data_IF_874284754354
#
_entry.id   IF_874284754354
#
_cell.length_a   1.000
_cell.length_b   1.000
_cell.length_c   1.000
_cell.angle_alpha   90.00
_cell.angle_beta   90.00
_cell.angle_gamma   90.00
#
_symmetry.space_group_name_H-M   'P 1'
#
loop_
_entity.id
_entity.type
_entity.pdbx_description
1 polymer ?
#
# COMPACT_ATOMS: atom_id res chain seq x y z
N UNK A 1 13.82 17.75 5.66
CA UNK A 1 12.74 16.91 5.73
C UNK A 1 12.46 15.08 5.58
N UNK A 2 11.69 14.63 6.47
CA UNK A 2 11.79 13.18 5.76
C UNK A 2 11.32 13.31 4.15
N UNK A 3 12.23 12.77 3.69
CA UNK A 3 11.43 12.00 2.01
C UNK A 3 11.47 10.85 1.84
N UNK A 4 10.55 9.78 1.12
CA UNK A 4 10.13 8.46 1.15
C UNK A 4 11.16 8.55 -0.51
N UNK A 5 12.29 8.05 -0.31
CA UNK A 5 12.82 7.87 -2.04
C UNK A 5 12.43 6.64 -2.13
N UNK A 6 12.72 6.70 -3.79
CA UNK A 6 11.84 5.83 -5.09
C UNK A 6 12.08 3.96 -4.07
N UNK A 7 13.29 3.72 -3.33
CA UNK A 7 13.56 2.85 -2.87
C UNK A 7 12.34 2.24 -1.42
N UNK A 8 12.18 3.29 -1.22
CA UNK A 8 10.94 3.05 0.23
C UNK A 8 9.75 3.31 -0.29
N UNK A 9 9.13 3.27 -1.48
CA UNK A 9 8.31 3.35 -2.39
C UNK A 9 8.03 2.26 -2.52
N UNK A 10 8.91 1.44 -3.02
CA UNK A 10 9.36 0.11 -4.00
C UNK A 10 9.15 -0.98 -2.45
N UNK A 11 9.84 -1.04 -1.66
CA UNK A 11 9.71 -1.65 -0.48
C UNK A 11 8.11 -1.80 0.20
N UNK A 12 7.25 -0.44 0.47
CA UNK A 12 6.45 -0.44 1.27
C UNK A 12 5.08 -0.88 -0.07
N UNK A 13 5.57 -0.93 -1.38
CA UNK A 13 4.77 -1.79 -2.36
C UNK A 13 4.83 -3.22 -2.17
N UNK A 14 6.17 -3.81 -1.86
CA UNK A 14 6.06 -5.25 -1.78
C UNK A 14 5.52 -5.69 -0.26
N UNK A 15 5.76 -4.81 0.95
CA UNK A 15 5.45 -5.60 1.73
C UNK A 15 3.29 -5.31 1.75
N UNK A 16 3.30 -4.33 0.97
CA UNK A 16 1.75 -4.28 0.89
C UNK A 16 1.27 -5.64 0.11
N UNK A 17 1.52 -5.98 -1.04
CA UNK A 17 1.31 -6.55 -1.70
C UNK A 17 1.31 -8.04 -1.11
N UNK A 18 2.48 -8.35 -0.48
CA UNK A 18 2.63 -9.45 0.37
C UNK A 18 1.77 -9.68 1.80
N UNK A 19 1.02 -8.34 2.12
CA UNK A 19 0.20 -8.53 3.18
C UNK A 19 -1.56 -8.99 2.34
N UNK A 20 -1.72 -8.36 1.18
CA UNK A 20 -2.98 -9.40 0.29
C UNK A 20 -2.89 -10.32 0.04
N UNK A 21 -1.62 -10.78 -0.26
CA UNK A 21 -1.18 -12.33 -0.63
C UNK A 21 -1.62 -13.33 0.56
N UNK A 22 -1.71 -12.75 1.82
CA UNK A 22 -2.13 -13.58 2.98
C UNK A 22 -3.46 -13.85 3.28
N UNK A 23 -3.91 -13.29 2.36
CA UNK A 23 -5.63 -13.44 2.07
C UNK A 23 -6.25 -13.97 3.58
N UNK A 24 -5.98 -12.84 4.68
CA UNK A 24 -6.52 -12.17 5.48
C UNK A 24 -7.45 -11.67 5.73
N UNK A 25 -7.64 -10.89 4.26
CA UNK A 25 -8.23 -9.79 3.95
C UNK A 25 -9.19 -9.85 2.38
N UNK A 26 -10.31 -9.67 1.96
CA UNK A 26 -10.62 -9.91 0.74
C UNK A 26 -10.28 -8.72 -0.05
N UNK A 27 -9.99 -7.25 0.44
CA UNK A 27 -9.05 -6.89 -0.03
C UNK A 27 -8.63 -5.46 0.92
N UNK A 28 -7.59 -4.68 0.60
CA UNK A 28 -7.13 -3.81 1.70
C UNK A 28 -6.68 -2.01 0.95
N UNK A 29 -6.16 -1.22 1.46
CA UNK A 29 -5.66 0.16 1.13
C UNK A 29 -4.97 0.65 1.87
N UNK A 30 -3.87 0.98 1.21
CA UNK A 30 -2.80 1.54 2.15
C UNK A 30 -2.69 3.18 1.62
N UNK A 31 -2.66 4.26 2.51
CA UNK A 31 -2.15 6.21 2.10
C UNK A 31 -1.02 6.17 3.30
N UNK A 32 -0.08 6.83 2.66
CA UNK A 32 0.74 7.58 3.95
C UNK A 32 0.84 8.92 3.51
N UNK A 33 0.94 9.75 4.21
CA UNK A 33 1.07 11.21 4.22
C UNK A 33 2.34 11.61 4.42
N UNK A 34 3.19 12.27 4.07
CA UNK A 34 4.86 13.65 4.69
C UNK A 34 3.96 14.79 4.39
N UNK A 35 3.96 15.41 5.38
CA UNK A 35 4.21 16.63 5.60
C UNK A 35 2.76 17.26 4.87
N UNK A 36 1.78 16.12 5.16
CA UNK A 36 0.22 17.10 4.94
C UNK A 36 0.22 15.90 3.25
N UNK A 37 0.87 16.02 2.29
CA UNK A 37 0.75 15.80 1.27
C UNK A 37 0.84 14.06 1.12
N UNK A 38 -0.34 13.32 0.34
CA UNK A 38 -0.11 11.69 0.32
C UNK A 38 0.49 11.19 -1.01
N UNK A 39 1.80 10.84 -0.41
CA UNK A 39 3.08 10.29 -1.36
C UNK A 39 3.06 8.86 -1.35
N UNK A 40 2.09 8.08 -0.61
CA UNK A 40 1.50 6.43 -1.02
C UNK A 40 -0.31 6.06 -1.04
N UNK A 41 -0.75 5.87 -2.21
CA UNK A 41 -2.03 5.40 -2.50
C UNK A 41 -2.25 4.11 -3.30
N UNK A 42 -2.08 2.86 -2.67
CA UNK A 42 -2.10 1.66 -3.02
C UNK A 42 -3.58 0.82 -2.42
N UNK A 43 -4.25 0.92 -3.18
CA UNK A 43 -5.41 -0.15 -3.52
C UNK A 43 -5.46 -1.55 -3.86
N UNK A 44 -5.60 -2.96 -3.52
CA UNK A 44 -5.53 -4.10 -3.64
C UNK A 44 -6.97 -4.77 -3.25
N UNK A 45 -7.07 -6.01 -3.44
CA UNK A 45 -7.88 -7.11 -3.21
C UNK A 45 -8.34 -7.75 -4.76
N UNK A 46 -9.56 -8.58 -4.38
CA UNK A 46 -10.36 -9.24 -5.25
C UNK A 46 -11.36 -8.60 -5.60
N UNK A 47 -12.14 -8.05 -6.35
CA UNK A 47 -13.32 -7.41 -6.67
C UNK A 47 -14.19 -8.34 -7.48
N UNK A 48 -14.97 -9.11 -6.61
CA UNK A 48 -15.69 -9.96 -7.13
C UNK A 48 -16.97 -9.98 -6.06
N UNK A 49 -18.37 -10.10 -6.42
CA UNK A 49 -19.16 -10.71 -5.65
C UNK A 49 -19.04 -12.23 -5.78
N UNK A 50 -19.58 -12.36 -4.14
CA UNK A 50 -19.68 -14.12 -4.10
C UNK A 50 -20.67 -15.08 -4.99
#
# INVERSE_FOLDING_TARGET
MPELTDSDRQQLRAEFDRQLEAGLHHGAQLAVYVDGDRVVDFAGGTTAPD
#
